data_IF_468920664248
#
_entry.id   IF_468920664248
#
_cell.length_a   1.000
_cell.length_b   1.000
_cell.length_c   1.000
_cell.angle_alpha   90.00
_cell.angle_beta   90.00
_cell.angle_gamma   90.00
#
_symmetry.space_group_name_H-M   'P 1'
#
loop_
_entity.id
_entity.type
_entity.pdbx_description
1 polymer ?
#
# COMPACT_ATOMS: atom_id res chain seq x y z
N UNK A 1 42.46 -26.86 6.82
CA UNK A 1 41.82 -25.49 7.05
C UNK A 1 40.72 -26.52 7.67
N UNK A 2 40.64 -24.98 8.41
CA UNK A 2 39.20 -25.45 9.46
C UNK A 2 38.71 -24.99 9.21
N UNK A 3 37.00 -25.68 9.25
CA UNK A 3 35.26 -25.69 9.28
C UNK A 3 35.11 -23.97 9.95
N UNK A 4 34.32 -22.97 9.32
CA UNK A 4 34.09 -22.07 9.13
C UNK A 4 32.56 -22.40 10.01
N UNK A 5 32.86 -22.74 11.04
CA UNK A 5 31.27 -22.69 11.91
C UNK A 5 31.52 -21.19 12.56
N UNK A 6 30.67 -19.99 11.90
CA UNK A 6 30.58 -19.04 12.31
C UNK A 6 29.08 -19.02 13.17
N UNK A 7 29.75 -18.46 14.32
CA UNK A 7 28.56 -17.98 15.16
C UNK A 7 27.21 -17.53 14.42
N UNK A 8 25.97 -18.13 14.15
CA UNK A 8 25.07 -17.32 14.35
C UNK A 8 24.44 -17.80 15.59
N UNK A 9 24.75 -16.99 16.65
CA UNK A 9 24.56 -16.84 17.63
C UNK A 9 22.74 -16.21 17.54
N UNK A 10 22.01 -16.86 18.12
CA UNK A 10 20.57 -16.06 17.94
C UNK A 10 20.12 -15.17 17.46
N UNK A 11 19.72 -14.34 16.26
CA UNK A 11 18.76 -13.58 15.83
C UNK A 11 16.83 -14.07 17.12
N UNK A 12 17.75 -13.52 17.66
CA UNK A 12 16.09 -13.40 18.63
C UNK A 12 16.13 -11.61 18.21
N UNK A 13 15.08 -12.12 17.39
CA UNK A 13 14.52 -10.77 17.51
C UNK A 13 13.44 -10.08 18.58
N UNK A 14 14.77 -10.21 19.73
CA UNK A 14 14.04 -9.11 21.36
C UNK A 14 12.96 -8.17 20.43
N UNK A 15 11.36 -8.78 20.19
CA UNK A 15 10.50 -7.63 20.00
C UNK A 15 10.42 -6.44 21.20
N UNK A 16 11.33 -6.64 21.53
CA UNK A 16 11.72 -5.01 22.68
C UNK A 16 12.04 -3.69 22.00
N UNK A 17 11.04 -3.48 21.23
CA UNK A 17 10.50 -1.81 21.00
C UNK A 17 10.28 -1.64 22.30
N UNK A 18 11.19 -0.48 22.86
CA UNK A 18 11.37 0.18 23.61
C UNK A 18 10.17 0.84 23.16
N UNK A 19 8.66 0.67 23.38
CA UNK A 19 7.69 1.41 24.12
C UNK A 19 8.30 2.54 25.18
N UNK A 20 8.96 3.83 24.89
CA UNK A 20 9.05 5.00 25.33
C UNK A 20 7.32 5.08 25.73
N UNK A 21 7.37 3.97 26.69
CA UNK A 21 5.90 4.48 27.78
C UNK A 21 6.14 5.94 28.14
N UNK A 22 5.79 7.08 27.58
CA UNK A 22 5.41 8.42 28.26
C UNK A 22 4.18 7.87 29.32
N UNK A 23 5.17 8.35 30.59
CA UNK A 23 4.54 7.85 31.81
C UNK A 23 3.08 8.07 31.74
N UNK A 24 1.86 7.45 32.05
CA UNK A 24 0.31 7.34 32.47
C UNK A 24 -0.29 8.34 32.86
N UNK A 25 0.97 9.16 33.99
CA UNK A 25 0.36 10.39 35.02
C UNK A 25 0.64 11.69 34.80
N UNK A 26 -0.14 11.75 33.74
CA UNK A 26 -0.67 12.99 33.67
C UNK A 26 -1.56 13.75 32.46
N UNK A 27 -2.66 12.47 32.35
CA UNK A 27 -3.92 13.39 31.45
C UNK A 27 -4.49 14.09 32.31
N UNK A 28 -3.95 15.25 32.72
CA UNK A 28 -4.98 16.62 33.84
C UNK A 28 -6.36 16.42 32.38
N UNK A 29 -7.19 15.69 32.90
CA UNK A 29 -8.72 16.60 32.41
C UNK A 29 -9.00 17.83 32.34
N UNK A 30 -8.11 17.83 31.24
CA UNK A 30 -8.60 19.50 30.41
C UNK A 30 -10.54 19.13 29.79
N UNK A 31 -10.80 19.40 30.72
CA UNK A 31 -12.54 19.74 30.50
C UNK A 31 -12.61 20.13 28.71
N UNK A 32 -12.85 19.13 28.14
CA UNK A 32 -12.73 19.64 26.60
C UNK A 32 -14.62 19.41 26.54
N UNK A 33 -14.43 21.46 25.84
CA UNK A 33 -16.14 21.64 26.03
C UNK A 33 -16.96 20.21 25.15
N UNK A 34 -18.12 20.47 25.97
CA UNK A 34 -19.02 18.87 25.75
C UNK A 34 -19.38 19.70 23.97
N UNK A 35 -18.98 19.30 23.18
CA UNK A 35 -19.87 19.46 21.77
C UNK A 35 -21.03 18.98 22.14
N UNK A 36 -22.07 19.18 22.28
CA UNK A 36 -23.24 19.06 21.49
C UNK A 36 -23.16 17.88 20.26
N UNK A 37 -22.78 17.20 20.57
CA UNK A 37 -23.25 16.09 19.12
C UNK A 37 -24.86 16.35 19.00
N UNK A 38 -24.93 17.15 18.01
CA UNK A 38 -26.19 16.93 16.73
C UNK A 38 -25.71 15.26 16.44
N UNK A 39 -27.50 14.66 17.55
CA UNK A 39 -27.54 13.38 16.34
C UNK A 39 -27.91 14.10 15.67
N UNK A 40 -27.36 14.58 14.51
CA UNK A 40 -27.92 14.05 12.92
C UNK A 40 -27.91 12.58 12.66
N UNK A 41 -29.24 11.65 12.98
CA UNK A 41 -29.51 10.88 12.72
C UNK A 41 -29.22 10.17 11.66
N UNK A 42 -27.30 9.31 11.49
CA UNK A 42 -26.44 8.70 11.00
C UNK A 42 -27.51 7.91 9.87
N UNK A 43 -28.18 8.77 8.91
CA UNK A 43 -28.96 7.42 7.49
C UNK A 43 -28.46 6.30 7.50
N UNK A 44 -28.01 5.21 7.92
CA UNK A 44 -27.75 4.27 7.90
C UNK A 44 -27.86 3.75 6.39
N UNK A 45 -26.18 3.87 6.16
CA UNK A 45 -26.01 3.97 4.45
C UNK A 45 -26.27 1.89 3.87
N UNK A 46 -27.75 2.15 3.52
CA UNK A 46 -28.00 0.58 3.10
C UNK A 46 -27.64 0.42 1.49
N UNK A 47 -26.82 -0.40 1.53
CA UNK A 47 -26.15 -1.02 0.16
C UNK A 47 -26.93 -2.11 -0.09
N UNK A 48 -27.61 -1.95 -1.41
CA UNK A 48 -29.01 -2.49 -1.79
C UNK A 48 -27.73 -2.95 -3.33
N UNK A 49 -27.86 -4.56 -3.77
CA UNK A 49 -27.36 -5.09 -4.29
C UNK A 49 -28.67 -5.57 -5.55
N UNK A 50 -28.19 -6.13 -6.90
CA UNK A 50 -29.18 -6.40 -7.82
C UNK A 50 -29.53 -7.56 -7.29
N UNK A 51 -30.79 -8.32 -7.44
CA UNK A 51 -31.42 -9.70 -7.25
C UNK A 51 -30.29 -11.03 -8.08
N UNK A 52 -29.92 -10.28 -8.74
CA UNK A 52 -28.39 -11.77 -9.59
C UNK A 52 -27.65 -11.95 -9.06
N UNK A 53 -26.89 -10.96 -7.69
CA UNK A 53 -25.83 -11.12 -7.03
C UNK A 53 -25.92 -12.28 -5.94
N UNK A 54 -25.21 -13.48 -6.66
CA UNK A 54 -25.18 -14.56 -5.60
C UNK A 54 -24.58 -14.32 -4.43
N UNK A 55 -24.85 -14.00 -3.01
CA UNK A 55 -23.76 -14.26 -2.26
C UNK A 55 -23.30 -15.25 -1.15
N UNK A 56 -22.29 -16.05 -1.11
CA UNK A 56 -21.83 -16.50 -0.52
C UNK A 56 -21.12 -16.15 0.97
N UNK A 57 -21.80 -16.71 1.87
CA UNK A 57 -21.62 -16.80 3.20
C UNK A 57 -20.01 -17.19 3.70
N UNK A 58 -19.62 -16.46 4.11
CA UNK A 58 -17.88 -16.61 4.28
C UNK A 58 -18.07 -17.07 5.92
N UNK A 59 -18.02 -18.65 6.43
CA UNK A 59 -18.04 -18.81 7.87
C UNK A 59 -17.07 -18.02 8.83
N UNK A 60 -17.01 -17.32 10.09
CA UNK A 60 -16.17 -16.87 10.97
C UNK A 60 -15.06 -18.05 11.38
N UNK A 61 -14.15 -17.04 11.27
CA UNK A 61 -12.94 -17.99 11.72
C UNK A 61 -13.09 -19.27 12.65
N UNK A 62 -13.81 -18.52 13.74
CA UNK A 62 -14.56 -19.42 15.45
C UNK A 62 -15.10 -20.92 15.17
N UNK A 63 -16.08 -20.49 13.63
CA UNK A 63 -16.81 -21.28 13.20
C UNK A 63 -16.41 -22.37 12.56
N UNK A 64 -15.06 -22.37 11.79
CA UNK A 64 -14.04 -23.38 11.15
C UNK A 64 -13.64 -24.11 11.54
N UNK A 65 -13.96 -25.89 11.50
CA UNK A 65 -13.46 -27.15 12.35
C UNK A 65 -11.97 -27.24 12.59
N UNK A 66 -11.37 -27.39 13.40
CA UNK A 66 -9.94 -27.70 13.44
C UNK A 66 -9.30 -28.82 12.11
N UNK A 67 -10.43 -30.02 11.73
CA UNK A 67 -9.88 -30.18 10.41
C UNK A 67 -10.58 -29.51 9.39
N UNK A 68 -11.32 -29.09 9.24
CA UNK A 68 -11.46 -27.76 8.12
C UNK A 68 -10.58 -27.22 8.07
N UNK A 69 -10.05 -26.33 8.46
CA UNK A 69 -8.24 -25.23 8.92
C UNK A 69 -7.45 -26.33 8.59
N UNK A 70 -6.91 -27.29 9.38
CA UNK A 70 -5.87 -28.23 8.76
C UNK A 70 -6.41 -28.79 7.31
N UNK A 71 -7.55 -28.89 6.57
CA UNK A 71 -7.67 -28.77 5.12
C UNK A 71 -7.18 -28.16 4.00
N UNK A 72 -7.82 -26.77 4.97
CA UNK A 72 -7.60 -25.45 3.95
C UNK A 72 -6.68 -24.59 4.19
N UNK A 73 -5.76 -24.49 5.02
CA UNK A 73 -4.61 -24.31 5.28
C UNK A 73 -3.39 -24.95 5.28
N UNK A 74 -2.14 -24.17 5.17
CA UNK A 74 -0.77 -24.65 5.48
C UNK A 74 -0.47 -25.82 6.52
N UNK A 75 -0.22 -26.66 6.76
CA UNK A 75 0.36 -27.51 8.01
C UNK A 75 1.14 -26.46 8.41
N UNK A 76 1.67 -26.54 9.37
CA UNK A 76 2.93 -25.46 10.26
C UNK A 76 4.53 -26.20 9.51
N UNK A 77 4.42 -26.95 9.03
CA UNK A 77 5.78 -27.43 7.91
C UNK A 77 5.43 -27.22 6.68
N UNK A 78 4.72 -27.07 6.17
CA UNK A 78 4.41 -26.33 4.81
C UNK A 78 4.34 -24.91 5.05
N UNK A 79 4.08 -24.20 5.88
CA UNK A 79 4.56 -22.74 6.09
C UNK A 79 5.93 -22.51 6.47
N UNK A 80 5.85 -23.26 7.43
CA UNK A 80 7.58 -23.21 7.63
C UNK A 80 8.72 -23.26 6.32
N UNK A 81 8.58 -23.85 5.51
CA UNK A 81 8.96 -24.17 3.91
C UNK A 81 8.79 -23.00 3.26
N UNK A 82 7.38 -22.33 2.80
CA UNK A 82 7.07 -21.14 2.35
C UNK A 82 7.88 -19.73 2.79
N UNK A 83 8.33 -19.87 4.35
CA UNK A 83 8.79 -18.85 4.85
C UNK A 83 10.51 -18.99 4.82
N UNK A 84 11.21 -20.02 4.70
CA UNK A 84 12.82 -20.46 4.37
C UNK A 84 12.87 -20.10 2.90
N UNK A 85 11.56 -20.57 1.89
CA UNK A 85 11.81 -20.21 0.48
C UNK A 85 11.88 -18.49 0.71
N UNK A 86 11.18 -17.83 1.01
CA UNK A 86 11.06 -15.89 1.29
C UNK A 86 12.48 -15.64 1.46
N UNK A 87 12.22 -15.96 2.92
CA UNK A 87 14.31 -15.59 3.33
C UNK A 87 14.75 -15.35 2.53
N UNK A 88 14.83 -17.05 1.77
CA UNK A 88 15.72 -17.35 0.74
C UNK A 88 15.87 -16.33 -0.65
N UNK A 89 14.69 -15.79 -0.86
CA UNK A 89 14.48 -15.19 -1.90
C UNK A 89 14.84 -13.74 -1.66
N UNK A 90 14.37 -13.15 -0.45
CA UNK A 90 14.68 -11.97 -0.17
C UNK A 90 16.26 -11.31 0.33
N UNK A 91 16.91 -12.75 0.74
CA UNK A 91 18.66 -12.55 0.98
C UNK A 91 19.10 -12.72 -0.24
N UNK A 92 18.54 -13.20 -1.64
CA UNK A 92 19.18 -13.24 -2.83
C UNK A 92 18.72 -11.74 -3.85
N UNK A 93 17.88 -11.41 -3.41
CA UNK A 93 17.62 -9.56 -4.08
C UNK A 93 18.37 -8.61 -2.98
N UNK A 94 18.42 -8.66 -1.66
CA UNK A 94 18.94 -7.73 -1.06
C UNK A 94 20.89 -7.84 -1.75
N UNK A 95 21.15 -9.28 -1.99
CA UNK A 95 22.35 -9.12 -2.76
C UNK A 95 22.68 -9.22 -3.98
N UNK A 96 21.45 -8.66 -4.51
CA UNK A 96 20.93 -8.38 -6.20
C UNK A 96 21.92 -9.37 -7.04
N UNK A 97 21.45 -11.20 -6.40
CA UNK A 97 21.43 -12.03 -6.88
C UNK A 97 20.27 -12.48 -8.03
N UNK A 98 20.32 -12.13 -9.59
CA UNK A 98 18.94 -12.85 -10.63
C UNK A 98 18.04 -13.78 -9.75
N UNK A 99 16.88 -13.52 -9.75
CA UNK A 99 16.54 -14.98 -9.96
C UNK A 99 15.81 -15.83 -10.64
N UNK A 100 16.22 -17.23 -10.66
CA UNK A 100 15.54 -18.09 -11.15
C UNK A 100 14.20 -17.84 -12.02
N UNK A 101 13.83 -18.99 -12.91
CA UNK A 101 12.67 -18.26 -13.71
C UNK A 101 11.25 -18.89 -13.07
N UNK A 102 11.36 -19.91 -11.91
CA UNK A 102 10.38 -20.43 -11.20
C UNK A 102 10.39 -19.72 -9.48
N UNK A 103 10.99 -18.48 -9.59
CA UNK A 103 11.47 -17.75 -8.33
C UNK A 103 10.73 -16.85 -8.71
N UNK A 104 9.82 -16.18 -8.09
CA UNK A 104 8.99 -14.44 -7.72
C UNK A 104 9.65 -13.81 -6.68
N UNK A 105 9.74 -12.60 -6.58
CA UNK A 105 10.37 -11.55 -5.81
C UNK A 105 8.99 -11.16 -5.29
N UNK A 106 7.81 -11.34 -5.58
CA UNK A 106 6.65 -10.61 -5.97
C UNK A 106 5.69 -10.41 -4.30
N UNK A 107 5.67 -9.56 -3.62
CA UNK A 107 5.10 -9.41 -2.26
C UNK A 107 6.04 -9.28 -1.40
N UNK A 108 7.80 -9.74 -2.06
CA UNK A 108 8.88 -9.19 -1.13
C UNK A 108 9.53 -8.26 -1.42
N UNK A 109 9.41 -7.08 -2.42
CA UNK A 109 9.98 -6.52 -3.03
C UNK A 109 10.38 -5.35 -1.75
N UNK A 110 9.20 -5.44 -0.71
CA UNK A 110 9.69 -3.91 0.73
C UNK A 110 10.25 -4.94 1.71
N UNK A 111 10.52 -6.38 1.35
CA UNK A 111 11.14 -7.10 2.38
C UNK A 111 12.49 -7.08 2.91
N UNK A 112 13.47 -6.41 1.71
CA UNK A 112 14.77 -6.07 1.56
C UNK A 112 15.44 -5.14 2.55
N UNK A 113 16.29 -4.92 3.55
CA UNK A 113 16.31 -3.80 4.33
C UNK A 113 16.20 -2.59 3.12
N UNK A 114 16.94 -2.31 2.30
CA UNK A 114 16.85 -0.63 1.73
C UNK A 114 15.42 -0.81 1.46
N UNK A 115 14.37 -1.06 0.64
CA UNK A 115 13.36 -1.08 -0.16
C UNK A 115 12.44 -1.04 1.32
N UNK A 116 12.32 -1.72 2.80
CA UNK A 116 11.91 -1.44 4.15
C UNK A 116 12.37 -0.23 4.07
N UNK A 117 13.47 0.34 3.96
CA UNK A 117 13.58 1.77 4.58
C UNK A 117 13.12 3.01 3.76
N UNK A 118 13.28 2.68 2.59
CA UNK A 118 12.32 3.52 1.37
C UNK A 118 11.11 3.41 1.64
N UNK A 119 10.03 2.35 1.93
CA UNK A 119 8.52 2.47 2.41
C UNK A 119 8.27 2.60 3.69
N UNK A 120 9.44 2.87 4.68
CA UNK A 120 9.08 3.52 5.77
C UNK A 120 9.11 4.94 5.40
N UNK A 121 10.22 5.73 5.02
CA UNK A 121 10.75 7.25 4.54
C UNK A 121 9.02 7.45 3.90
N UNK A 122 8.77 7.00 2.75
CA UNK A 122 7.62 7.46 2.33
C UNK A 122 6.21 7.21 2.51
N UNK A 123 6.18 6.85 3.90
CA UNK A 123 4.85 6.76 4.33
C UNK A 123 5.09 7.44 5.67
N UNK A 124 6.48 8.16 6.16
CA UNK A 124 6.38 8.78 7.02
C UNK A 124 6.66 10.42 6.10
N UNK A 125 6.68 10.43 4.85
CA UNK A 125 6.36 11.59 4.25
C UNK A 125 5.35 11.79 3.73
N UNK A 126 4.29 10.90 3.40
CA UNK A 126 2.99 11.10 3.42
C UNK A 126 2.15 10.94 4.29
N UNK A 127 2.84 10.67 5.60
CA UNK A 127 1.88 11.40 6.88
C UNK A 127 2.50 12.61 7.05
N UNK A 128 3.59 13.06 7.34
CA UNK A 128 3.73 14.46 7.64
C UNK A 128 3.22 15.54 6.89
N UNK A 129 2.64 14.70 5.15
CA UNK A 129 2.35 16.11 3.90
C UNK A 129 0.53 16.06 5.33
N UNK A 130 0.02 15.14 5.13
CA UNK A 130 -1.10 15.12 5.68
C UNK A 130 -1.58 16.15 7.04
N UNK A 131 -0.66 15.55 7.70
CA UNK A 131 -0.63 16.28 9.37
C UNK A 131 -0.31 17.64 9.35
N UNK A 132 0.45 18.14 7.82
CA UNK A 132 0.40 19.64 8.15
C UNK A 132 -0.56 20.53 7.66
N UNK A 133 -1.06 20.06 6.54
CA UNK A 133 -2.75 20.09 5.61
C UNK A 133 -3.84 20.09 7.16
N UNK A 134 -3.79 19.03 7.96
CA UNK A 134 -4.41 19.63 8.82
C UNK A 134 -4.54 20.53 10.14
N UNK A 135 -3.09 20.65 10.00
CA UNK A 135 -2.88 21.61 11.03
C UNK A 135 -2.82 22.95 10.49
N UNK A 136 -2.53 23.39 9.15
CA UNK A 136 -3.13 24.61 8.21
C UNK A 136 -4.53 24.80 8.15
N UNK A 137 -5.39 23.86 8.45
CA UNK A 137 -6.53 24.22 8.18
C UNK A 137 -7.20 24.46 9.62
N UNK A 138 -7.58 25.75 9.96
CA UNK A 138 -8.52 26.17 10.97
C UNK A 138 -9.46 25.23 11.10
N UNK A 139 -10.30 24.97 12.64
CA UNK A 139 -11.50 23.86 12.49
C UNK A 139 -12.65 24.36 11.10
N UNK A 140 -12.25 24.93 10.76
CA UNK A 140 -13.61 25.53 9.78
C UNK A 140 -13.63 25.84 7.93
N UNK A 141 -11.54 25.60 8.21
CA UNK A 141 -11.19 25.85 6.79
C UNK A 141 -10.61 24.60 6.48
N UNK A 142 -11.10 23.41 6.67
CA UNK A 142 -10.47 22.28 5.61
C UNK A 142 -11.20 22.13 4.59
N UNK A 143 -10.16 21.98 3.23
CA UNK A 143 -10.03 21.70 2.11
C UNK A 143 -9.70 20.37 1.69
N UNK A 144 -11.06 19.73 1.72
CA UNK A 144 -11.08 18.06 1.34
C UNK A 144 -10.41 17.89 -0.01
N UNK A 145 -10.97 18.92 -0.62
CA UNK A 145 -10.42 18.53 -2.21
C UNK A 145 -9.11 18.69 -2.67
N UNK A 146 -8.50 19.45 -1.95
CA UNK A 146 -6.89 19.63 -1.92
C UNK A 146 -6.09 18.21 -0.83
N UNK A 147 -6.63 18.42 0.34
CA UNK A 147 -6.33 16.66 0.49
C UNK A 147 -6.43 15.79 -0.27
N UNK A 148 -7.94 15.40 -0.80
CA UNK A 148 -7.76 14.57 -1.75
C UNK A 148 -6.88 14.67 -3.25
N UNK A 149 -6.41 15.87 -3.73
CA UNK A 149 -5.67 16.10 -4.90
C UNK A 149 -4.44 15.72 -4.34
N UNK A 150 -4.17 16.09 -3.05
CA UNK A 150 -2.69 15.76 -2.98
C UNK A 150 -2.32 14.17 -2.54
N UNK A 151 -3.00 13.61 -1.97
CA UNK A 151 -2.97 11.87 -1.80
C UNK A 151 -3.62 11.43 -3.27
N UNK A 152 -4.06 11.74 -4.47
CA UNK A 152 -3.82 11.55 -5.56
C UNK A 152 -2.57 11.55 -6.12
N UNK A 153 -1.89 12.77 -6.12
CA UNK A 153 -0.33 13.10 -6.52
C UNK A 153 0.54 11.96 -5.65
N UNK A 154 0.68 11.79 -4.65
CA UNK A 154 1.62 10.73 -3.98
C UNK A 154 1.33 9.34 -4.64
N UNK A 155 -0.15 8.98 -4.55
CA UNK A 155 -0.62 8.12 -4.88
C UNK A 155 0.00 7.42 -6.48
N UNK A 156 0.27 8.31 -7.65
CA UNK A 156 0.39 8.18 -8.46
C UNK A 156 1.72 7.24 -9.17
N UNK A 157 2.88 7.10 -8.02
CA UNK A 157 3.77 6.39 -8.25
C UNK A 157 3.44 4.49 -8.26
N UNK A 158 2.69 4.46 -7.18
CA UNK A 158 1.72 3.15 -7.22
C UNK A 158 1.27 2.82 -7.49
N UNK A 159 0.05 3.36 -8.56
CA UNK A 159 -0.83 2.65 -9.70
C UNK A 159 -0.15 3.01 -10.81
N UNK A 160 0.76 3.76 -11.36
CA UNK A 160 1.80 3.06 -12.45
C UNK A 160 2.79 2.04 -12.25
N UNK A 161 3.38 2.06 -10.98
CA UNK A 161 3.82 0.35 -10.74
C UNK A 161 2.61 -0.65 -10.54
N UNK A 162 1.52 -0.65 -10.26
CA UNK A 162 0.74 -1.35 -10.23
C UNK A 162 -0.03 -2.01 -11.64
N UNK A 163 -0.42 -1.20 -12.76
CA UNK A 163 -0.35 -1.29 -14.44
C UNK A 163 1.05 -1.81 -14.60
N UNK A 164 2.03 -1.69 -14.42
CA UNK A 164 3.27 -2.14 -14.49
C UNK A 164 3.20 -3.69 -14.71
N UNK A 165 3.24 -4.03 -13.43
CA UNK A 165 3.46 -4.72 -13.16
C UNK A 165 1.96 -6.04 -13.42
N UNK A 166 1.12 -5.51 -13.55
CA UNK A 166 -0.50 -5.94 -14.30
C UNK A 166 0.24 -6.62 -16.07
N UNK A 167 0.62 -5.65 -16.21
CA UNK A 167 1.38 -5.70 -17.45
C UNK A 167 2.14 -6.85 -17.77
N UNK A 168 2.90 -6.82 -16.48
CA UNK A 168 3.93 -8.08 -17.05
C UNK A 168 3.04 -9.64 -16.78
N UNK A 169 2.23 -9.56 -15.64
CA UNK A 169 1.76 -10.53 -15.50
C UNK A 169 0.94 -11.24 -16.48
N UNK A 170 0.07 -10.22 -17.33
CA UNK A 170 -0.62 -10.56 -18.36
C UNK A 170 0.08 -11.29 -19.32
N UNK A 171 1.24 -10.48 -19.86
CA UNK A 171 2.54 -11.25 -20.40
C UNK A 171 2.72 -12.15 -20.16
N UNK A 172 3.21 -12.66 -19.13
CA UNK A 172 3.42 -14.44 -18.54
C UNK A 172 2.32 -15.43 -18.63
N UNK A 173 0.94 -15.03 -18.61
CA UNK A 173 -0.14 -15.69 -18.86
C UNK A 173 -0.35 -16.23 -20.07
N UNK A 174 -0.45 -14.70 -20.90
CA UNK A 174 -1.12 -14.52 -22.43
C UNK A 174 0.41 -15.22 -23.26
N UNK A 175 1.77 -14.96 -23.15
CA UNK A 175 2.51 -15.09 -23.61
C UNK A 175 3.16 -16.47 -23.30
N UNK A 176 2.53 -17.52 -22.85
CA UNK A 176 2.98 -18.59 -22.13
C UNK A 176 2.92 -20.36 -23.12
N UNK A 177 2.96 -19.85 -24.74
CA UNK A 177 2.31 -20.79 -25.23
C UNK A 177 3.48 -20.84 -26.81
N UNK A 178 4.56 -19.66 -26.55
CA UNK A 178 5.15 -20.05 -28.14
C UNK A 178 6.86 -19.62 -27.51
N UNK A 179 7.44 -20.08 -26.52
CA UNK A 179 8.84 -20.12 -26.08
C UNK A 179 9.89 -21.00 -26.32
N UNK A 180 9.10 -21.82 -27.38
CA UNK A 180 10.20 -23.01 -27.88
C UNK A 180 11.16 -22.07 -29.03
N UNK A 181 10.42 -20.92 -29.43
CA UNK A 181 11.09 -20.24 -30.51
C UNK A 181 11.96 -19.62 -30.01
N UNK A 182 13.33 -19.02 -30.17
CA UNK A 182 13.67 -17.69 -30.69
C UNK A 182 14.23 -17.23 -29.35
N UNK A 183 15.50 -16.82 -28.79
CA UNK A 183 16.48 -16.82 -29.73
C UNK A 183 17.38 -15.87 -30.81
N UNK A 184 15.91 -14.98 -30.65
CA UNK A 184 16.31 -13.62 -31.74
C UNK A 184 15.95 -12.23 -31.07
N UNK A 185 16.88 -11.30 -30.87
CA UNK A 185 17.08 -10.29 -30.10
C UNK A 185 15.85 -9.49 -31.04
N UNK A 186 14.49 -9.15 -30.12
CA UNK A 186 13.57 -8.42 -30.52
C UNK A 186 13.24 -7.43 -29.19
N UNK A 187 14.09 -6.33 -29.39
CA UNK A 187 13.59 -4.92 -28.16
C UNK A 187 12.22 -4.75 -28.32
N UNK A 188 11.73 -5.53 -27.48
CA UNK A 188 9.67 -4.85 -27.11
C UNK A 188 10.35 -3.34 -27.33
N UNK A 189 9.94 -2.84 -28.32
CA UNK A 189 9.00 -1.21 -28.29
C UNK A 189 7.64 -0.99 -27.89
N UNK A 190 7.83 -1.35 -26.22
CA UNK A 190 7.16 -0.81 -25.29
C UNK A 190 6.05 0.80 -26.14
N UNK A 191 4.96 1.02 -27.01
CA UNK A 191 4.66 2.07 -27.44
C UNK A 191 3.35 2.38 -26.28
N UNK A 192 4.10 3.19 -25.85
CA UNK A 192 3.79 4.34 -24.90
C UNK A 192 2.49 5.21 -25.20
N UNK A 193 1.73 4.86 -26.43
CA UNK A 193 0.89 6.14 -26.59
C UNK A 193 -0.77 5.96 -26.22
N UNK A 194 -1.50 5.42 -24.99
CA UNK A 194 -2.66 5.34 -24.39
C UNK A 194 -2.39 5.93 -23.46
N UNK A 195 -1.56 6.60 -22.61
CA UNK A 195 -2.38 7.08 -21.24
C UNK A 195 -2.25 8.94 -21.57
N UNK A 196 -2.06 9.33 -22.55
CA UNK A 196 -2.16 10.97 -22.87
C UNK A 196 -3.85 11.63 -22.86
N UNK A 197 -4.06 10.58 -23.83
CA UNK A 197 -5.76 10.78 -23.59
C UNK A 197 -6.22 10.82 -22.25
N UNK A 198 -5.67 10.73 -21.37
CA UNK A 198 -6.21 10.59 -20.06
C UNK A 198 -6.02 12.11 -19.19
N UNK A 199 -4.87 12.62 -19.66
CA UNK A 199 -4.35 13.72 -18.93
C UNK A 199 -4.78 15.41 -19.53
N UNK A 200 -5.56 15.11 -21.12
CA UNK A 200 -6.00 16.18 -21.14
C UNK A 200 -7.65 16.56 -20.72
N UNK A 201 -8.23 15.86 -19.96
CA UNK A 201 -9.71 16.02 -19.33
C UNK A 201 -9.21 16.87 -17.69
N UNK A 202 -8.37 16.60 -17.35
CA UNK A 202 -8.17 17.02 -15.92
C UNK A 202 -7.64 18.39 -15.89
N UNK A 203 -6.52 19.21 -16.92
CA UNK A 203 -5.83 20.55 -16.64
C UNK A 203 -7.08 21.66 -17.29
N UNK A 204 -8.33 21.38 -17.86
CA UNK A 204 -9.42 22.24 -18.44
C UNK A 204 -9.91 23.28 -17.15
N UNK A 205 -10.35 22.72 -15.92
CA UNK A 205 -11.44 23.24 -15.24
C UNK A 205 -10.71 24.36 -13.84
N UNK A 206 -9.48 24.40 -13.57
CA UNK A 206 -9.08 25.22 -12.41
C UNK A 206 -8.48 26.56 -12.70
N UNK A 207 -8.71 26.98 -14.46
CA UNK A 207 -7.85 28.53 -14.38
C UNK A 207 -9.19 29.66 -14.64
N UNK A 208 -10.75 29.27 -14.51
CA UNK A 208 -11.35 30.81 -14.29
C UNK A 208 -11.62 31.43 -13.02
N UNK A 209 -11.51 31.29 -12.03
CA UNK A 209 -12.10 31.69 -10.67
C UNK A 209 -11.08 32.58 -9.89
N UNK A 210 -10.04 33.44 -10.87
CA UNK A 210 -8.89 34.41 -9.83
C UNK A 210 -8.87 35.98 -10.50
N UNK A 211 -9.92 36.44 -10.76
CA UNK A 211 -10.19 37.70 -10.99
C UNK A 211 -11.59 38.31 -10.87
N UNK A 212 -11.91 39.03 -9.82
CA UNK A 212 -12.73 39.68 -8.87
C UNK A 212 -12.56 39.42 -7.32
N UNK A 213 -11.71 40.45 -6.98
CA UNK A 213 -11.53 41.42 -5.72
C UNK A 213 -10.22 42.20 -5.44
N UNK A 214 -10.30 42.80 -6.51
CA UNK A 214 -9.89 44.55 -5.89
C UNK A 214 -10.86 45.68 -6.13
N UNK A 215 -11.93 45.91 -5.58
CA UNK A 215 -11.60 47.15 -5.21
C UNK A 215 -12.67 47.52 -3.44
N UNK A 216 -11.93 47.96 -2.18
CA UNK A 216 -12.78 48.57 -1.68
C UNK A 216 -11.31 49.73 -0.99
N UNK A 217 -11.76 51.06 -1.57
CA UNK A 217 -11.01 52.06 -1.22
C UNK A 217 -12.18 52.75 -0.52
N UNK A 218 -11.60 52.66 1.26
CA UNK A 218 -11.88 53.76 2.38
C UNK A 218 -11.80 55.05 1.88
N UNK A 219 -12.51 55.06 2.39
CA UNK A 219 -12.81 57.03 2.57
C UNK A 219 -12.84 57.08 3.88
#
# INVERSE_FOLDING_TARGET
MPPLEQHFADLNIDSSTTSNFLSPDHCTSAISPKRKLHNETLRSKQVTFRDSVKFRLIPSQSEISKKQKQQLWYSPSESASVRREAIRTVRRMSNKISLGPNETSRGLETKTPKEHSAHIEEKRRTIRIVLKEQWRSAPNDRDDEYIAALYRHNSRKAVREAIRLAEIDAAEVYGGSNSAIRGSGTKLMVHHNSYESLRRSVTRGSDLNLASSKNATFQ
#
